data_IF_263806459611
#
_entry.id   IF_263806459611
#
_cell.length_a   1.000
_cell.length_b   1.000
_cell.length_c   1.000
_cell.angle_alpha   90.00
_cell.angle_beta   90.00
_cell.angle_gamma   90.00
#
_symmetry.space_group_name_H-M   'P 1'
#
loop_
_entity.id
_entity.type
_entity.pdbx_description
1 polymer ?
#
# COMPACT_ATOMS: atom_id res chain seq x y z
N UNK A 1 -20.66 0.85 -43.04
CA UNK A 1 -19.31 1.37 -41.83
C UNK A 1 -20.57 1.44 -41.10
N UNK A 2 -20.62 1.04 -39.89
CA UNK A 2 -21.38 1.13 -38.70
C UNK A 2 -19.96 0.58 -37.45
N UNK A 3 -19.64 1.60 -36.64
CA UNK A 3 -18.98 1.98 -35.80
C UNK A 3 -19.09 1.58 -34.43
N UNK A 4 -18.24 0.08 -33.80
CA UNK A 4 -18.19 -0.70 -32.76
C UNK A 4 -17.79 0.53 -31.68
N UNK A 5 -18.33 0.79 -31.14
CA UNK A 5 -17.88 1.53 -29.75
C UNK A 5 -17.86 0.31 -28.83
N UNK A 6 -16.44 -0.01 -28.39
CA UNK A 6 -16.26 -0.48 -27.34
C UNK A 6 -16.63 -0.18 -25.71
N UNK A 7 -17.52 -0.20 -25.41
CA UNK A 7 -17.39 -0.26 -23.88
C UNK A 7 -16.91 -0.79 -23.17
N UNK A 8 -15.69 -0.83 -22.16
CA UNK A 8 -14.64 -1.72 -21.72
C UNK A 8 -15.51 -1.15 -20.07
N UNK A 9 -17.27 -1.97 -20.02
CA UNK A 9 -17.44 -1.77 -18.90
C UNK A 9 -16.57 -3.10 -17.55
N UNK A 10 -16.66 -3.12 -16.66
CA UNK A 10 -15.98 -3.59 -15.54
C UNK A 10 -17.14 -5.02 -15.62
N UNK A 11 -16.84 -5.95 -16.12
CA UNK A 11 -17.50 -7.29 -16.04
C UNK A 11 -16.86 -7.41 -14.44
N UNK A 12 -17.79 -7.30 -13.62
CA UNK A 12 -17.74 -8.19 -12.41
C UNK A 12 -18.39 -9.49 -12.35
N UNK A 13 -18.14 -10.34 -13.34
CA UNK A 13 -18.23 -11.89 -13.17
C UNK A 13 -18.11 -12.45 -11.72
N UNK A 14 -18.87 -12.27 -11.51
CA UNK A 14 -19.31 -12.82 -9.56
C UNK A 14 -18.44 -14.84 -10.19
N UNK A 15 -17.57 -14.47 -10.63
CA UNK A 15 -17.10 -16.08 -10.11
C UNK A 15 -16.93 -16.47 -8.30
N UNK A 16 -17.85 -17.13 -8.22
CA UNK A 16 -17.92 -17.90 -6.46
C UNK A 16 -16.47 -18.00 -6.00
N UNK A 17 -15.75 -17.40 -5.40
CA UNK A 17 -15.33 -18.23 -4.15
C UNK A 17 -13.51 -17.68 -3.98
N UNK A 18 -12.96 -16.88 -5.08
CA UNK A 18 -12.06 -16.31 -4.78
C UNK A 18 -11.65 -14.78 -4.88
N UNK A 19 -10.85 -14.04 -3.63
CA UNK A 19 -10.59 -13.22 -3.67
C UNK A 19 -9.63 -12.53 -4.54
N UNK A 20 -9.44 -11.45 -5.62
CA UNK A 20 -8.93 -10.88 -6.32
C UNK A 20 -7.66 -10.55 -5.73
N UNK A 21 -6.35 -10.72 -6.38
CA UNK A 21 -5.05 -9.59 -6.18
C UNK A 21 -5.50 -8.59 -6.05
N UNK A 22 -5.04 -7.51 -5.00
CA UNK A 22 -4.94 -5.58 -5.68
C UNK A 22 -4.62 -5.60 -6.95
N UNK A 23 -5.11 -4.89 -7.38
CA UNK A 23 -4.92 -4.19 -8.67
C UNK A 23 -4.85 -2.39 -8.44
N UNK A 24 -4.06 -2.27 -9.52
CA UNK A 24 -4.17 -0.69 -10.06
C UNK A 24 -5.20 0.22 -9.70
N UNK A 25 -5.65 0.95 -8.20
CA UNK A 25 -6.68 1.68 -7.83
C UNK A 25 -7.58 2.48 -9.29
N UNK A 26 -8.81 2.53 -8.83
CA UNK A 26 -9.35 3.53 -9.80
C UNK A 26 -9.14 5.22 -9.93
N UNK A 27 -8.97 5.27 -10.77
CA UNK A 27 -8.51 6.66 -10.63
C UNK A 27 -10.12 7.57 -10.10
N UNK A 28 -9.70 7.93 -9.09
CA UNK A 28 -10.73 9.05 -8.66
C UNK A 28 -10.60 10.45 -8.42
N UNK A 29 -12.22 11.03 -7.97
CA UNK A 29 -11.95 12.79 -7.76
C UNK A 29 -10.78 13.13 -6.34
N UNK A 30 -9.84 14.00 -6.80
CA UNK A 30 -8.93 14.52 -6.10
C UNK A 30 -9.24 14.98 -5.20
N UNK A 31 -9.80 14.46 -3.99
CA UNK A 31 -10.05 15.17 -2.32
C UNK A 31 -9.10 14.47 -1.49
N UNK A 32 -8.23 15.46 -1.26
CA UNK A 32 -7.18 15.18 -0.44
C UNK A 32 -7.52 14.39 0.54
N UNK A 33 -6.82 13.57 1.53
CA UNK A 33 -7.03 13.32 2.90
C UNK A 33 -6.69 13.95 3.52
N UNK A 34 -7.29 14.58 4.78
CA UNK A 34 -7.32 15.16 5.85
C UNK A 34 -5.98 15.34 6.28
N UNK A 35 -5.36 16.22 6.71
CA UNK A 35 -3.84 16.34 7.05
C UNK A 35 -4.18 15.75 8.72
N UNK A 36 -2.99 14.69 8.75
CA UNK A 36 -2.79 13.67 9.97
C UNK A 36 -2.88 14.52 11.04
N UNK A 37 -3.10 14.33 12.16
CA UNK A 37 -2.51 15.10 13.66
C UNK A 37 -0.48 14.48 13.66
N UNK A 38 -0.11 15.40 14.10
CA UNK A 38 1.28 15.77 14.33
C UNK A 38 1.72 14.51 15.15
N UNK A 39 0.43 14.06 16.04
CA UNK A 39 0.90 13.14 16.83
C UNK A 39 -0.24 11.60 16.75
N UNK A 40 -0.21 11.65 15.58
CA UNK A 40 -1.08 10.24 15.38
C UNK A 40 -0.34 9.32 15.06
N UNK A 41 -0.01 8.48 15.69
CA UNK A 41 0.80 7.13 15.59
C UNK A 41 1.32 6.43 14.26
N UNK A 42 0.47 6.36 13.45
CA UNK A 42 0.79 6.38 12.29
C UNK A 42 1.91 7.41 11.30
N UNK A 43 1.79 8.37 11.91
CA UNK A 43 2.50 9.12 10.99
C UNK A 43 3.65 9.97 12.06
N UNK A 44 4.16 8.82 13.25
CA UNK A 44 5.12 9.13 14.27
C UNK A 44 5.65 7.31 13.20
N UNK A 45 5.06 6.58 13.31
CA UNK A 45 5.92 5.37 12.39
C UNK A 45 6.22 6.03 10.77
N UNK A 46 5.84 6.80 10.19
CA UNK A 46 6.25 7.11 8.73
C UNK A 46 6.29 8.90 8.82
N UNK A 47 7.27 9.28 10.20
CA UNK A 47 7.83 10.64 9.90
C UNK A 47 7.83 10.94 8.40
N UNK A 48 7.10 11.89 8.00
CA UNK A 48 7.80 12.80 6.42
C UNK A 48 9.08 13.48 6.86
N UNK A 49 9.86 13.81 5.82
CA UNK A 49 10.98 14.99 6.06
C UNK A 49 9.83 16.24 5.74
N UNK A 50 11.01 17.14 6.18
CA UNK A 50 10.77 18.47 5.62
C UNK A 50 11.42 18.91 4.19
N UNK A 51 10.80 19.31 3.40
CA UNK A 51 11.20 19.40 2.19
C UNK A 51 10.77 20.53 1.59
N UNK A 52 12.04 21.53 1.50
CA UNK A 52 11.82 23.00 1.04
C UNK A 52 10.70 22.87 -0.15
N UNK A 53 9.98 23.94 0.09
CA UNK A 53 8.55 24.27 -0.29
C UNK A 53 9.42 24.89 -2.18
N UNK A 54 10.17 24.93 -2.76
CA UNK A 54 10.63 25.18 -4.28
C UNK A 54 8.98 23.93 -5.30
N UNK A 55 8.65 25.36 -5.62
CA UNK A 55 7.30 24.79 -6.53
C UNK A 55 8.22 23.90 -7.25
N UNK A 56 8.00 22.39 -7.67
CA UNK A 56 8.56 21.62 -7.97
C UNK A 56 7.76 21.37 -9.53
N UNK A 57 7.94 22.02 -10.73
CA UNK A 57 7.01 21.80 -11.43
C UNK A 57 7.35 20.51 -12.51
N UNK A 58 6.39 19.71 -12.48
CA UNK A 58 6.67 17.99 -13.16
C UNK A 58 6.46 17.12 -11.59
N UNK A 59 6.98 15.88 -12.04
CA UNK A 59 6.84 14.52 -10.98
C UNK A 59 8.11 14.49 -10.13
N UNK A 60 8.85 15.80 -10.09
CA UNK A 60 9.68 15.77 -8.55
C UNK A 60 9.35 16.19 -7.32
N UNK A 61 9.35 15.62 -6.29
CA UNK A 61 8.55 16.42 -4.57
C UNK A 61 8.07 15.06 -4.40
N UNK A 62 7.65 15.69 -3.58
CA UNK A 62 7.08 14.49 -2.49
C UNK A 62 5.53 13.67 -2.58
N UNK A 63 5.40 12.48 -3.16
CA UNK A 63 4.23 12.21 -2.94
C UNK A 63 3.70 11.46 -1.86
N UNK A 64 2.10 11.50 -1.51
CA UNK A 64 1.54 11.21 -0.20
C UNK A 64 0.57 10.11 -0.38
N UNK A 65 0.36 9.29 0.11
CA UNK A 65 -0.48 8.06 0.12
C UNK A 65 -2.32 8.53 0.74
N UNK A 66 -3.19 8.72 -0.70
CA UNK A 66 -4.26 8.65 -0.60
C UNK A 66 -5.68 8.28 0.02
N UNK A 67 -6.67 8.52 0.44
CA UNK A 67 -7.66 7.45 0.93
C UNK A 67 -8.04 6.54 -0.55
N UNK A 68 -8.38 5.02 -0.42
CA UNK A 68 -8.54 4.48 -1.16
C UNK A 68 -7.63 3.50 -1.49
N UNK A 69 -6.34 4.14 -0.65
CA UNK A 69 -4.89 3.03 -0.71
C UNK A 69 -5.23 1.66 0.30
N UNK A 70 -4.84 0.61 0.25
CA UNK A 70 -5.14 -0.67 0.72
C UNK A 70 -4.11 -1.59 0.33
N UNK A 71 -3.55 -2.20 1.82
CA UNK A 71 -2.59 -2.86 2.02
C UNK A 71 -3.30 -4.59 2.59
N UNK A 72 -2.76 -5.44 2.85
CA UNK A 72 -2.71 -6.94 3.09
C UNK A 72 -1.98 -7.99 2.79
N UNK A 73 -2.76 -9.14 3.17
CA UNK A 73 -1.94 -10.45 2.62
C UNK A 73 -2.52 -11.58 2.30
N UNK A 74 -2.30 -12.26 2.14
CA UNK A 74 -2.94 -13.57 1.28
C UNK A 74 -1.87 -14.49 1.85
N UNK A 75 -2.30 -15.34 2.18
CA UNK A 75 -1.92 -16.85 3.05
C UNK A 75 -1.89 -17.77 2.74
N UNK A 76 -1.96 -19.35 1.85
CA UNK A 76 -2.26 -20.24 2.04
C UNK A 76 -2.69 -21.21 2.64
N UNK A 77 -4.16 -21.57 3.07
CA UNK A 77 -4.04 -22.49 4.26
C UNK A 77 -4.92 -23.98 3.48
N UNK A 78 -4.46 -24.70 4.69
CA UNK A 78 -5.20 -26.35 4.32
C UNK A 78 -5.72 -26.53 5.81
N UNK A 79 -7.28 -27.03 5.49
CA UNK A 79 -8.37 -26.87 6.88
C UNK A 79 -8.08 -28.79 6.75
N UNK A 80 -8.01 -29.53 7.80
CA UNK A 80 -8.03 -30.60 7.87
C UNK A 80 -9.65 -31.44 7.60
N UNK A 81 -10.61 -30.51 7.34
CA UNK A 81 -12.13 -31.04 7.19
C UNK A 81 -12.42 -30.47 5.52
N UNK A 82 -11.65 -29.74 5.28
CA UNK A 82 -11.44 -28.92 3.83
C UNK A 82 -10.73 -29.87 2.46
N UNK A 83 -11.34 -30.36 1.71
CA UNK A 83 -10.65 -30.92 0.51
C UNK A 83 -9.33 -30.33 -0.29
N UNK A 84 -9.78 -28.97 -0.16
CA UNK A 84 -9.55 -27.91 -1.21
C UNK A 84 -8.53 -26.60 -0.40
N UNK A 85 -7.34 -26.22 -1.04
CA UNK A 85 -6.51 -25.40 0.30
C UNK A 85 -7.18 -23.90 -0.45
N UNK A 86 -7.27 -23.42 0.63
CA UNK A 86 -7.95 -22.23 0.68
C UNK A 86 -6.55 -20.99 0.94
N UNK A 87 -7.28 -20.03 0.26
CA UNK A 87 -6.25 -18.79 0.42
C UNK A 87 -7.23 -17.46 1.16
N UNK A 88 -6.33 -17.47 2.53
CA UNK A 88 -6.88 -16.45 3.69
C UNK A 88 -6.07 -14.83 2.88
N UNK A 89 -6.97 -14.29 2.92
CA UNK A 89 -6.73 -12.63 2.89
C UNK A 89 -7.37 -11.59 3.79
N UNK A 90 -6.12 -11.00 4.15
CA UNK A 90 -6.84 -9.67 5.00
C UNK A 90 -6.35 -8.59 4.50
N UNK A 91 -7.25 -7.22 4.82
CA UNK A 91 -6.62 -6.12 4.11
C UNK A 91 -7.42 -5.11 5.17
N UNK A 92 -6.50 -3.87 5.25
CA UNK A 92 -6.67 -2.85 6.12
C UNK A 92 -6.66 -1.45 4.70
N UNK A 93 -7.20 -0.21 5.06
CA UNK A 93 -7.32 0.58 4.70
C UNK A 93 -6.44 1.93 5.77
N UNK A 94 -6.14 1.62 7.01
CA UNK A 94 -5.43 2.27 7.73
C UNK A 94 -3.95 2.05 7.69
N UNK A 95 -3.43 2.76 6.49
CA UNK A 95 -2.17 3.20 6.28
C UNK A 95 -1.87 4.44 6.20
N UNK A 96 -0.43 4.89 6.25
CA UNK A 96 -0.11 5.89 5.78
C UNK A 96 1.37 6.02 5.42
N UNK A 97 1.77 7.03 4.06
CA UNK A 97 3.13 7.14 3.24
C UNK A 97 3.29 8.16 2.51
N UNK A 98 4.35 8.30 2.16
CA UNK A 98 4.92 9.06 0.99
C UNK A 98 6.14 8.19 0.58
N UNK A 99 6.41 9.34 -0.31
CA UNK A 99 7.83 9.21 -1.63
C UNK A 99 8.33 10.28 -1.69
N UNK A 100 9.72 10.83 -1.59
CA UNK A 100 10.46 11.69 -2.67
C UNK A 100 10.59 11.60 -3.28
N UNK A 101 10.57 11.94 -4.48
CA UNK A 101 10.96 11.64 -5.93
C UNK A 101 11.92 12.49 -6.53
N UNK A 102 12.85 12.67 -7.38
CA UNK A 102 13.07 13.40 -8.21
C UNK A 102 13.41 12.97 -9.30
N UNK A 103 13.18 13.93 -10.36
CA UNK A 103 13.36 13.97 -11.81
C UNK A 103 14.44 13.79 -12.26
N UNK A 104 14.69 12.38 -13.56
CA UNK A 104 15.49 13.03 -14.54
C UNK A 104 14.82 13.08 -15.83
N UNK A 105 15.89 13.37 -17.40
CA UNK A 105 15.08 13.61 -18.40
C UNK A 105 14.60 12.52 -19.10
N UNK A 106 14.22 11.27 -18.26
CA UNK A 106 13.95 10.35 -18.82
C UNK A 106 13.44 8.49 -17.56
N UNK A 107 13.80 9.21 -16.14
CA UNK A 107 13.77 8.63 -15.29
C UNK A 107 13.52 9.52 -14.16
N UNK A 108 13.01 8.52 -13.02
CA UNK A 108 12.37 9.06 -11.74
C UNK A 108 13.51 8.34 -10.55
N UNK A 109 14.33 9.35 -9.64
CA UNK A 109 15.56 8.73 -8.60
C UNK A 109 14.27 8.79 -7.52
N UNK A 110 14.01 7.48 -6.90
CA UNK A 110 13.42 7.54 -5.81
C UNK A 110 14.03 7.91 -4.57
N UNK A 111 14.32 8.77 -3.92
CA UNK A 111 15.27 9.28 -3.13
C UNK A 111 15.32 9.03 -1.68
N UNK A 112 14.03 8.72 -1.32
CA UNK A 112 13.50 7.89 0.09
C UNK A 112 12.33 8.01 -0.21
N UNK A 113 11.51 7.14 0.99
CA UNK A 113 10.17 7.04 1.26
C UNK A 113 9.47 6.10 2.40
N UNK A 114 8.37 5.99 2.81
CA UNK A 114 8.09 5.05 4.14
C UNK A 114 6.70 5.09 3.80
N UNK A 115 5.89 3.57 3.82
CA UNK A 115 5.00 3.12 4.14
C UNK A 115 4.72 2.41 5.22
N UNK A 116 3.73 3.37 6.18
CA UNK A 116 3.49 2.45 7.52
C UNK A 116 1.95 2.28 7.05
N UNK A 117 1.70 0.88 8.02
CA UNK A 117 0.12 -0.06 7.72
C UNK A 117 -0.06 -0.47 9.19
N UNK A 118 -1.28 0.03 9.70
CA UNK A 118 -1.72 -0.65 11.20
C UNK A 118 -2.24 -1.93 10.74
N UNK A 119 -1.48 -2.78 11.51
CA UNK A 119 -2.06 -4.35 11.24
C UNK A 119 -2.95 -4.61 12.27
N UNK A 120 -3.50 -3.31 13.22
CA UNK A 120 -4.82 -3.73 14.26
C UNK A 120 -5.75 -3.59 13.52
N UNK A 121 -5.98 -3.76 12.54
CA UNK A 121 -7.29 -3.41 11.46
C UNK A 121 -7.24 -3.92 10.57
N UNK A 122 -6.54 -5.10 10.65
CA UNK A 122 -6.51 -6.20 9.24
C UNK A 122 -7.64 -7.12 9.77
N UNK A 123 -8.78 -7.03 8.13
CA UNK A 123 -9.81 -7.15 8.16
C UNK A 123 -9.94 -8.80 6.75
N UNK A 124 -10.26 -9.74 7.52
CA UNK A 124 -10.96 -10.82 6.30
C UNK A 124 -11.85 -10.68 5.42
N UNK A 125 -11.66 -10.72 4.25
CA UNK A 125 -12.16 -10.39 3.13
C UNK A 125 -12.86 -11.34 1.91
N UNK A 126 -11.85 -12.55 2.30
CA UNK A 126 -12.49 -14.00 1.81
C UNK A 126 -13.64 -14.37 2.79
N UNK A 127 -14.42 -15.43 2.50
CA UNK A 127 -15.44 -16.22 3.00
C UNK A 127 -15.14 -17.45 3.39
N UNK A 128 -15.13 -18.57 4.63
CA UNK A 128 -14.95 -19.75 4.60
C UNK A 128 -15.90 -20.25 5.02
N UNK A 129 -16.81 -21.54 4.34
CA UNK A 129 -17.66 -22.08 4.82
C UNK A 129 -17.53 -22.68 6.05
N UNK A 130 -18.41 -22.00 7.03
CA UNK A 130 -18.61 -23.03 8.55
C UNK A 130 -17.56 -22.44 9.50
N UNK A 131 -16.82 -20.79 8.98
CA UNK A 131 -15.73 -20.41 9.98
C UNK A 131 -16.14 -19.14 9.86
N UNK A 132 -16.20 -18.43 11.68
CA UNK A 132 -15.88 -17.56 11.68
C UNK A 132 -14.39 -16.76 11.08
N UNK A 133 -14.68 -16.13 10.59
CA UNK A 133 -12.79 -15.31 9.88
C UNK A 133 -12.25 -14.15 10.88
N UNK A 134 -13.80 -13.90 11.81
CA UNK A 134 -13.08 -13.22 12.61
C UNK A 134 -12.31 -13.35 13.93
N UNK A 135 -12.24 -14.70 14.08
CA UNK A 135 -11.01 -15.96 15.18
C UNK A 135 -9.86 -15.55 14.39
N UNK A 136 -9.99 -15.42 13.19
CA UNK A 136 -8.73 -15.81 12.08
C UNK A 136 -7.93 -14.49 11.81
N UNK A 137 -8.90 -13.30 12.09
CA UNK A 137 -8.37 -11.82 12.19
C UNK A 137 -7.58 -12.12 13.55
N UNK A 138 -8.23 -12.16 14.28
CA UNK A 138 -7.62 -12.18 15.87
C UNK A 138 -6.48 -12.84 16.23
N UNK A 139 -6.62 -14.08 15.87
CA UNK A 139 -5.41 -14.95 15.59
C UNK A 139 -3.94 -14.79 14.90
N UNK A 140 -3.93 -13.59 13.35
CA UNK A 140 -3.36 -13.08 12.46
C UNK A 140 -2.48 -12.11 13.32
N UNK A 141 -3.63 -11.38 14.11
CA UNK A 141 -3.56 -10.08 14.70
C UNK A 141 -2.20 -10.24 16.22
N UNK A 142 -2.58 -11.48 16.65
CA UNK A 142 -1.59 -12.13 18.12
C UNK A 142 -0.50 -12.68 17.75
N UNK A 143 -0.29 -13.44 16.15
CA UNK A 143 1.08 -13.76 15.45
C UNK A 143 2.06 -13.22 14.69
N UNK A 144 1.48 -11.74 14.72
CA UNK A 144 1.74 -10.15 14.22
C UNK A 144 2.48 -9.58 15.44
N UNK A 145 2.25 -10.03 16.75
CA UNK A 145 2.22 -9.04 18.06
C UNK A 145 1.89 -7.83 18.00
N UNK A 146 0.42 -7.50 17.25
CA UNK A 146 0.15 -5.88 16.56
C UNK A 146 -0.01 -4.59 17.96
N UNK A 147 -0.33 -5.88 19.16
CA UNK A 147 -0.16 -4.50 20.44
C UNK A 147 1.09 -4.10 20.75
N UNK A 148 2.16 -4.98 20.27
CA UNK A 148 3.44 -4.70 20.44
C UNK A 148 4.41 -3.62 19.36
N UNK A 149 3.49 -4.42 18.26
CA UNK A 149 4.12 -3.65 17.05
C UNK A 149 3.20 -3.47 16.30
N UNK A 150 2.17 -2.59 16.73
CA UNK A 150 1.24 -1.96 15.96
C UNK A 150 1.37 -2.10 13.92
N UNK A 151 2.58 -1.71 13.81
CA UNK A 151 2.88 -1.30 12.17
C UNK A 151 3.67 -2.00 11.81
N UNK A 152 3.27 -2.44 10.25
CA UNK A 152 4.31 -2.84 9.04
C UNK A 152 4.73 -2.11 8.36
N UNK A 153 6.25 -1.59 8.23
CA UNK A 153 6.92 -0.33 7.87
C UNK A 153 7.72 -0.66 6.37
N UNK A 154 7.61 -0.30 5.21
CA UNK A 154 8.77 -0.41 4.32
C UNK A 154 9.21 0.82 3.79
N UNK A 155 10.71 1.35 3.81
CA UNK A 155 11.80 2.13 3.44
C UNK A 155 12.16 1.79 2.24
N UNK A 156 11.68 2.25 1.36
CA UNK A 156 12.60 2.10 -0.41
C UNK A 156 13.97 2.84 -0.05
N UNK A 157 14.94 1.66 -0.74
CA UNK A 157 16.46 2.53 -1.03
C UNK A 157 16.49 3.38 -1.83
N UNK A 158 17.26 4.38 -2.16
CA UNK A 158 17.54 5.13 -3.04
C UNK A 158 17.92 4.60 -4.70
N UNK A 159 17.28 4.84 -5.43
CA UNK A 159 17.12 3.97 -6.64
C UNK A 159 16.43 4.62 -8.01
N UNK A 160 17.02 4.37 -9.31
CA UNK A 160 16.82 4.80 -10.84
C UNK A 160 15.83 3.83 -10.94
N UNK A 161 14.65 4.73 -11.10
CA UNK A 161 13.47 3.73 -11.83
C UNK A 161 13.39 4.19 -13.36
N UNK A 162 13.32 3.24 -14.42
CA UNK A 162 13.30 3.60 -15.71
C UNK A 162 11.27 3.47 -16.18
N UNK A 163 11.08 4.35 -15.98
CA UNK A 163 9.62 4.92 -16.55
C UNK A 163 9.89 6.11 -17.06
N UNK A 164 8.49 6.53 -17.71
CA UNK A 164 8.25 7.19 -18.69
C UNK A 164 7.14 7.85 -18.04
N UNK A 165 7.30 8.97 -17.34
CA UNK A 165 6.73 10.10 -16.53
C UNK A 165 5.09 10.70 -17.44
N UNK A 166 5.64 10.75 -18.64
CA UNK A 166 4.68 11.40 -19.33
C UNK A 166 3.66 10.05 -20.36
N UNK A 167 4.01 8.85 -19.79
CA UNK A 167 3.12 7.79 -20.45
C UNK A 167 2.01 7.40 -19.42
N UNK A 168 0.66 7.71 -19.80
CA UNK A 168 -0.26 6.94 -19.03
C UNK A 168 -0.65 5.54 -19.14
N UNK A 169 0.42 5.25 -19.89
CA UNK A 169 0.41 3.32 -19.54
C UNK A 169 0.48 2.81 -18.26
N UNK A 170 -0.23 1.76 -18.00
CA UNK A 170 0.60 0.96 -16.79
C UNK A 170 1.71 0.68 -17.28
N UNK A 171 3.10 0.82 -16.31
CA UNK A 171 4.69 0.52 -16.13
C UNK A 171 4.67 -0.12 -15.07
N UNK A 172 5.68 -1.60 -15.26
CA UNK A 172 6.30 -2.54 -14.27
C UNK A 172 7.61 -2.13 -14.04
N UNK A 173 7.78 -2.00 -12.47
CA UNK A 173 8.93 -1.23 -11.80
C UNK A 173 9.09 -2.70 -10.78
N UNK A 174 10.46 -2.18 -10.12
CA UNK A 174 10.98 -3.27 -9.27
C UNK A 174 11.45 -2.43 -8.01
N UNK A 175 11.16 -2.18 -6.62
CA UNK A 175 11.68 -1.43 -5.46
C UNK A 175 11.61 -2.11 -4.73
N UNK A 176 13.14 -2.08 -4.43
CA UNK A 176 13.76 -2.70 -3.27
C UNK A 176 13.91 -1.92 -1.73
N UNK A 177 13.52 -2.40 -1.05
CA UNK A 177 13.59 -1.70 0.67
C UNK A 177 14.14 -2.18 2.21
N UNK A 178 14.04 -1.50 3.32
CA UNK A 178 13.98 -2.51 4.69
C UNK A 178 12.34 -2.22 4.70
N UNK A 179 11.93 -3.87 4.94
CA UNK A 179 10.66 -4.08 5.35
C UNK A 179 10.81 -4.54 6.79
N UNK A 180 9.80 -3.89 7.76
CA UNK A 180 9.73 -3.75 8.96
C UNK A 180 8.60 -5.05 9.73
N UNK A 181 8.51 -5.90 10.01
CA UNK A 181 7.56 -6.86 10.23
C UNK A 181 7.93 -7.44 12.02
N UNK A 182 6.76 -7.42 12.52
CA UNK A 182 6.77 -7.63 14.38
C UNK A 182 7.92 -6.81 15.13
N UNK A 183 8.18 -5.61 14.25
CA UNK A 183 9.70 -5.25 15.03
C UNK A 183 11.32 -5.48 14.79
N UNK A 184 11.01 -6.93 13.84
CA UNK A 184 12.09 -7.03 12.91
C UNK A 184 12.38 -6.46 11.49
N UNK A 185 13.28 -6.24 11.15
CA UNK A 185 13.57 -5.79 9.74
C UNK A 185 14.23 -6.67 8.83
N UNK A 186 13.89 -6.74 7.50
CA UNK A 186 14.75 -7.40 6.17
C UNK A 186 14.57 -6.31 5.01
N UNK A 187 15.47 -6.86 4.17
CA UNK A 187 15.19 -6.20 2.65
C UNK A 187 14.12 -6.68 2.26
N UNK A 188 13.45 -6.31 1.83
CA UNK A 188 12.27 -6.88 0.82
C UNK A 188 12.28 -5.83 -0.52
N UNK A 189 11.51 -6.96 -1.52
CA UNK A 189 11.41 -6.46 -2.86
C UNK A 189 10.16 -6.74 -3.85
N UNK A 190 9.72 -5.93 -3.64
CA UNK A 190 8.42 -5.53 -4.54
C UNK A 190 8.00 -5.26 -5.86
N UNK A 191 7.47 -5.93 -6.92
CA UNK A 191 6.84 -5.34 -8.14
C UNK A 191 5.95 -5.19 -8.22
N UNK A 192 5.61 -3.89 -8.76
CA UNK A 192 4.37 -2.88 -8.48
C UNK A 192 4.08 -2.52 -10.21
N UNK A 193 3.05 -2.54 -10.77
CA UNK A 193 2.33 -1.81 -11.42
C UNK A 193 2.42 -0.30 -10.87
N UNK A 194 2.78 0.57 -11.82
CA UNK A 194 2.18 1.67 -11.72
C UNK A 194 1.83 2.55 -12.66
N UNK A 195 0.67 3.44 -12.75
CA UNK A 195 0.60 4.37 -14.02
C UNK A 195 0.61 5.64 -13.03
N UNK A 196 0.72 6.63 -13.47
CA UNK A 196 0.65 8.47 -13.50
C UNK A 196 -0.26 8.64 -14.70
N UNK A 197 -1.78 9.38 -13.85
CA UNK A 197 -2.27 9.81 -14.65
C UNK A 197 -3.22 11.02 -13.93
N UNK A 198 -2.90 12.61 -14.70
CA UNK A 198 -4.37 13.40 -13.57
C UNK A 198 -3.41 13.96 -12.49
N UNK A 199 -2.22 13.52 -12.49
CA UNK A 199 -1.10 14.09 -11.61
C UNK A 199 -1.57 13.01 -10.34
N UNK A 200 -1.96 11.87 -10.34
CA UNK A 200 -1.96 10.73 -9.46
C UNK A 200 -1.47 9.38 -10.03
N UNK A 201 -0.79 9.60 -8.68
CA UNK A 201 0.01 8.09 -8.99
C UNK A 201 -0.92 6.86 -7.97
N UNK A 202 -1.29 5.99 -9.06
CA UNK A 202 -1.51 4.84 -8.58
C UNK A 202 -0.69 3.50 -9.05
N UNK A 203 -0.06 3.01 -7.86
CA UNK A 203 0.29 1.50 -7.63
C UNK A 203 -0.10 0.71 -7.22
N UNK A 204 0.34 -0.69 -7.69
CA UNK A 204 -0.12 -2.14 -6.79
C UNK A 204 0.51 -2.97 -7.16
N UNK A 205 1.00 -3.76 -6.31
CA UNK A 205 1.87 -5.09 -6.74
C UNK A 205 1.37 -5.89 -5.30
N UNK A 206 2.70 -6.65 -5.09
CA UNK A 206 3.16 -7.40 -4.28
C UNK A 206 4.91 -7.81 -3.90
N UNK A 207 4.91 -8.60 -2.89
CA UNK A 207 6.20 -9.30 -2.23
C UNK A 207 5.87 -10.88 -1.75
N UNK A 208 6.52 -12.02 -1.51
CA UNK A 208 6.44 -12.90 -1.14
C UNK A 208 7.51 -12.99 0.20
N UNK A 209 7.12 -13.10 1.71
CA UNK A 209 8.34 -13.31 2.40
C UNK A 209 7.77 -14.77 3.59
N UNK A 210 8.86 -15.39 3.68
CA UNK A 210 8.95 -16.21 4.64
C UNK A 210 8.71 -15.46 5.97
N UNK A 211 7.85 -15.99 6.92
CA UNK A 211 7.41 -14.83 7.40
C UNK A 211 8.01 -15.46 8.99
N UNK A 212 8.87 -16.22 9.05
CA UNK A 212 9.72 -17.36 10.23
C UNK A 212 10.96 -16.54 10.19
N UNK A 213 12.01 -15.17 9.29
CA UNK A 213 12.52 -14.35 9.73
C UNK A 213 12.13 -13.27 9.81
N UNK A 214 10.82 -13.04 10.33
CA UNK A 214 10.44 -11.43 10.86
C UNK A 214 10.07 -12.00 12.17
N UNK A 215 10.03 -13.24 12.80
CA UNK A 215 10.01 -14.01 14.43
C UNK A 215 8.33 -14.23 14.14
N UNK A 216 7.57 -13.96 13.37
CA UNK A 216 5.76 -14.49 13.04
C UNK A 216 6.13 -16.47 12.72
N UNK A 217 5.20 -16.44 13.69
CA UNK A 217 5.28 -18.25 14.13
C UNK A 217 3.65 -18.04 13.49
N UNK A 218 3.65 -19.56 12.29
CA UNK A 218 2.30 -20.19 11.63
C UNK A 218 1.82 -21.27 11.81
N UNK A 219 0.97 -21.62 12.07
CA UNK A 219 0.70 -22.98 12.49
C UNK A 219 1.28 -24.04 11.18
N UNK A 220 2.10 -24.34 10.88
CA UNK A 220 2.68 -25.69 9.91
C UNK A 220 2.03 -26.78 9.71
N UNK A 221 1.81 -27.46 10.65
CA UNK A 221 1.13 -28.70 10.82
C UNK A 221 0.35 -29.78 10.09
N UNK A 222 0.47 -30.18 9.79
CA UNK A 222 -0.85 -30.73 8.75
C UNK A 222 -1.77 -31.67 9.80
N UNK A 223 -1.08 -32.21 11.19
CA UNK A 223 -2.07 -32.61 11.88
C UNK A 223 -2.98 -31.33 13.22
N UNK A 224 -2.77 -30.48 12.92
CA UNK A 224 -3.46 -29.39 13.33
C UNK A 224 -4.97 -28.89 12.72
N UNK A 225 -5.71 -28.34 12.97
CA UNK A 225 -7.08 -28.10 12.19
C UNK A 225 -6.83 -27.39 10.93
N UNK A 226 -6.05 -26.60 11.25
CA UNK A 226 -5.10 -25.82 9.95
C UNK A 226 -3.85 -25.58 10.09
N UNK A 227 -3.42 -25.62 8.66
CA UNK A 227 -1.96 -25.69 8.03
C UNK A 227 -1.84 -24.31 7.72
N UNK A 228 -0.93 -24.03 7.31
CA UNK A 228 -0.46 -22.17 7.14
C UNK A 228 1.68 -22.80 5.82
N UNK A 229 0.91 -22.33 5.00
CA UNK A 229 2.28 -21.80 4.29
C UNK A 229 3.34 -20.73 4.65
N UNK A 230 4.19 -20.78 5.22
CA UNK A 230 4.90 -19.89 5.91
C UNK A 230 5.62 -18.56 4.98
N UNK A 231 5.54 -18.89 3.60
CA UNK A 231 5.64 -17.89 2.55
C UNK A 231 4.59 -16.81 2.25
N UNK A 232 4.22 -15.97 2.80
CA UNK A 232 2.76 -14.59 3.08
C UNK A 232 3.20 -13.91 1.67
N UNK A 233 2.25 -14.03 0.77
CA UNK A 233 2.20 -13.11 -0.05
C UNK A 233 1.82 -11.58 1.08
N UNK A 234 2.18 -10.48 0.64
CA UNK A 234 2.36 -8.75 1.13
C UNK A 234 1.30 -8.41 -0.53
N UNK A 235 0.75 -7.89 -0.31
CA UNK A 235 -0.02 -6.95 -1.41
C UNK A 235 -0.84 -5.68 -1.14
N UNK A 236 -0.30 -4.67 -2.07
CA UNK A 236 -0.72 -3.25 -1.94
C UNK A 236 -1.57 -2.81 -2.78
N UNK A 237 -2.13 -1.50 -2.74
CA UNK A 237 -2.63 -1.15 -4.12
C UNK A 237 -2.65 0.35 -3.58
N UNK A 238 -1.89 1.27 -3.96
CA UNK A 238 -1.84 2.96 -3.40
C UNK A 238 -2.31 3.74 -4.46
N UNK A 239 -2.43 5.31 -3.73
CA UNK A 239 -2.77 5.99 -4.41
C UNK A 239 -2.01 7.26 -4.19
N UNK A 240 -1.42 7.79 -4.67
CA UNK A 240 -0.41 8.86 -4.31
C UNK A 240 -1.09 9.97 -5.11
N UNK A 241 -0.86 11.12 -3.91
CA UNK A 241 -1.10 12.61 -4.74
C UNK A 241 0.49 13.17 -4.18
N UNK A 242 0.96 14.14 -5.38
CA UNK A 242 1.74 14.88 -5.34
C UNK A 242 1.46 16.02 -4.64
N UNK A 243 2.27 16.17 -3.41
CA UNK A 243 1.78 17.46 -2.18
C UNK A 243 2.34 18.28 -3.31
N UNK A 244 1.19 19.61 -3.43
CA UNK A 244 1.01 20.59 -3.63
C UNK A 244 0.59 21.59 -2.62
N UNK A 245 1.73 22.26 -2.42
CA UNK A 245 1.21 23.44 -1.28
C UNK A 245 0.48 23.88 -1.28
N UNK A 246 -0.76 24.15 -0.91
CA UNK A 246 -1.72 25.64 -0.54
C UNK A 246 -0.54 26.26 -1.07
N UNK A 247 -1.57 27.44 -2.17
CA UNK A 247 -0.59 28.69 -2.34
C UNK A 247 -1.06 29.49 -1.33
N UNK A 248 -0.02 29.92 -0.21
CA UNK A 248 -0.52 30.93 0.98
C UNK A 248 -1.36 32.01 0.26
N UNK A 249 -2.44 31.78 1.04
CA UNK A 249 -3.59 32.76 0.38
C UNK A 249 -2.79 33.90 0.86
N UNK A 250 -1.85 34.57 -0.22
CA UNK A 250 -1.68 36.14 -0.24
C UNK A 250 -3.27 37.06 -0.46
N UNK A 251 -3.30 37.36 0.66
CA UNK A 251 -4.38 38.92 0.54
C UNK A 251 -3.63 39.24 -0.58
N UNK A 252 -5.14 39.92 -1.59
CA UNK A 252 -4.12 40.48 -2.53
C UNK A 252 -3.63 42.03 -2.45
N UNK A 253 -3.29 42.12 -1.50
CA UNK A 253 -2.78 43.57 -1.21
C UNK A 253 -0.90 43.46 0.04
N UNK A 254 -0.73 42.48 -0.55
CA UNK A 254 0.44 42.35 -0.09
C UNK A 254 1.09 42.44 1.19
N UNK A 255 0.75 42.61 2.11
CA UNK A 255 0.82 43.10 3.67
C UNK A 255 0.61 41.96 4.34
N UNK A 256 1.78 41.59 5.45
CA UNK A 256 2.13 40.88 6.60
C UNK A 256 1.08 41.06 7.75
N UNK A 257 0.71 40.11 8.45
CA UNK A 257 -0.60 40.04 9.44
C UNK A 257 0.35 40.25 10.75
N UNK A 258 0.13 41.85 11.62
CA UNK A 258 0.82 42.23 12.79
C UNK A 258 0.64 41.28 13.97
N UNK A 259 0.87 40.49 14.95
CA UNK A 259 -0.02 39.59 16.06
C UNK A 259 -0.15 40.40 16.68
N UNK A 260 -1.53 40.43 18.02
CA UNK A 260 -2.04 40.96 18.71
C UNK A 260 -1.70 40.61 20.23
#
# INVERSE_FOLDING_TARGET
MVAVLGTAGAITLLYHGRVQPLGLAQAGPRSPAASPSPDDPLTLACRRPAVPGTGTTGVAGLWETERGSIAGYRAHERFAELTSPHEAVARTDQLSGWVLVAAGNASIQIQTGCIAVDVRNLNSVDELPGFNTADRDQSARDMLGSRSHPFVVFEPYPSTIAVDPASAAVQHIQISGDLEISGVTKPARFALDVRLQNSQLTAAGSTTVPVGDFGVQVPEEVGGFVQVDPHITLEVSLILLHSRHPAVAANQDGSPLQPS
#
